data_IF_757000209561
#
_entry.id   IF_757000209561
#
_cell.length_a   1.000
_cell.length_b   1.000
_cell.length_c   1.000
_cell.angle_alpha   90.00
_cell.angle_beta   90.00
_cell.angle_gamma   90.00
#
_symmetry.space_group_name_H-M   'P 1'
#
loop_
_entity.id
_entity.type
_entity.pdbx_description
1 polymer ?
#
# COMPACT_ATOMS: atom_id res chain seq x y z
N UNK A 1 -49.32 35.02 -7.67
CA UNK A 1 -48.28 35.29 -8.13
C UNK A 1 -47.52 34.58 -7.50
N UNK A 2 -46.84 33.50 -8.06
CA UNK A 2 -46.21 32.23 -7.80
C UNK A 2 -45.06 32.90 -6.78
N UNK A 3 -44.95 31.85 -5.17
CA UNK A 3 -43.51 32.15 -5.10
C UNK A 3 -42.24 31.66 -5.35
N UNK A 4 -40.94 32.45 -5.25
CA UNK A 4 -39.62 31.90 -6.24
C UNK A 4 -39.31 30.07 -5.37
N UNK A 5 -39.11 29.50 -6.34
CA UNK A 5 -38.47 28.43 -6.36
C UNK A 5 -37.08 28.24 -5.36
N UNK A 6 -36.73 27.86 -4.51
CA UNK A 6 -36.28 27.34 -3.08
C UNK A 6 -35.57 26.38 -4.08
N UNK A 7 -34.48 25.96 -4.80
CA UNK A 7 -33.64 25.27 -4.93
C UNK A 7 -32.94 24.59 -3.16
N UNK A 8 -32.89 23.55 -3.45
CA UNK A 8 -32.67 22.81 -2.28
C UNK A 8 -30.80 23.71 -2.37
N UNK A 9 -30.05 23.69 -1.41
CA UNK A 9 -28.88 24.06 -1.10
C UNK A 9 -27.83 22.50 -0.78
N UNK A 10 -27.73 22.44 -1.58
CA UNK A 10 -27.01 20.94 -1.44
C UNK A 10 -26.02 20.91 -0.22
N UNK A 11 -26.60 20.19 0.88
CA UNK A 11 -25.58 20.45 2.08
C UNK A 11 -23.81 20.11 1.51
N UNK A 12 -22.73 21.17 0.96
CA UNK A 12 -21.90 20.52 1.12
C UNK A 12 -20.95 19.89 2.46
N UNK A 13 -21.31 18.66 2.88
CA UNK A 13 -20.36 18.22 3.82
C UNK A 13 -19.16 18.58 4.12
N UNK A 14 -18.88 18.96 5.04
CA UNK A 14 -16.68 19.36 5.54
C UNK A 14 -16.25 18.23 4.39
N UNK A 15 -15.35 18.75 3.74
CA UNK A 15 -14.49 18.55 3.02
C UNK A 15 -13.53 17.03 3.75
N UNK A 16 -13.28 15.70 3.37
CA UNK A 16 -13.30 14.62 4.23
C UNK A 16 -11.74 14.69 4.13
N UNK A 17 -10.64 14.77 4.97
CA UNK A 17 -9.19 14.90 5.22
C UNK A 17 -8.94 13.58 5.55
N UNK A 18 -8.49 13.10 3.84
CA UNK A 18 -7.82 11.69 4.08
C UNK A 18 -6.95 11.32 5.56
N UNK A 19 -6.04 12.70 5.52
CA UNK A 19 -4.77 12.15 6.43
C UNK A 19 -5.65 12.27 8.12
N UNK A 20 -6.46 12.52 8.02
CA UNK A 20 -7.34 12.05 9.51
C UNK A 20 -7.57 10.77 9.89
N UNK A 21 -7.79 9.62 8.92
CA UNK A 21 -7.25 8.60 9.53
C UNK A 21 -5.98 8.19 9.60
N UNK A 22 -5.11 8.95 9.33
CA UNK A 22 -3.59 8.33 9.45
C UNK A 22 -3.03 8.73 10.87
N UNK A 23 -2.96 7.88 11.89
CA UNK A 23 -2.91 7.97 12.74
C UNK A 23 -1.28 8.18 13.36
N UNK A 24 -0.61 7.84 12.21
CA UNK A 24 0.91 8.25 12.40
C UNK A 24 1.57 8.02 11.54
N UNK A 25 2.81 9.33 11.45
CA UNK A 25 3.18 9.87 10.67
C UNK A 25 4.08 9.32 9.64
N UNK A 26 3.77 8.68 8.39
CA UNK A 26 5.26 8.61 7.67
C UNK A 26 6.06 7.02 7.70
N UNK A 27 7.56 7.00 7.25
CA UNK A 27 8.27 5.86 7.65
C UNK A 27 7.66 4.77 8.94
N UNK A 28 7.27 5.80 9.85
CA UNK A 28 7.49 5.39 11.60
C UNK A 28 6.46 4.23 11.80
N UNK A 29 5.56 3.83 10.90
CA UNK A 29 4.47 3.01 10.56
C UNK A 29 4.95 1.13 10.32
N UNK A 30 6.25 1.38 9.58
CA UNK A 30 6.40 -0.15 9.12
C UNK A 30 7.01 -0.72 10.14
N UNK A 31 6.47 -2.09 10.40
CA UNK A 31 6.83 -3.20 11.52
C UNK A 31 8.36 -3.23 11.11
N UNK A 32 9.13 -2.91 12.21
CA UNK A 32 10.76 -3.01 12.38
C UNK A 32 10.96 -4.52 11.84
N UNK A 33 12.55 -4.30 11.06
CA UNK A 33 12.66 -5.33 10.37
C UNK A 33 12.65 -6.52 11.50
N UNK A 34 13.60 -6.58 12.61
CA UNK A 34 13.85 -7.40 14.26
C UNK A 34 12.33 -8.09 14.26
N UNK A 35 11.38 -7.13 13.89
CA UNK A 35 9.53 -7.92 14.31
C UNK A 35 9.15 -8.82 13.62
N UNK A 36 9.60 -8.25 12.03
CA UNK A 36 8.98 -9.05 10.80
C UNK A 36 10.09 -10.27 11.01
N UNK A 37 11.11 -10.11 10.67
CA UNK A 37 12.12 -11.68 11.06
C UNK A 37 11.19 -12.55 12.10
N UNK A 38 10.74 -12.47 12.93
CA UNK A 38 9.99 -13.35 14.20
C UNK A 38 8.71 -13.63 13.57
N UNK A 39 8.35 -12.66 13.14
CA UNK A 39 6.72 -12.53 12.15
C UNK A 39 6.84 -14.07 11.26
N UNK A 40 7.42 -13.80 10.77
CA UNK A 40 8.58 -14.86 9.43
C UNK A 40 8.58 -16.04 10.13
N UNK A 41 9.47 -16.13 11.31
CA UNK A 41 10.31 -17.67 11.51
C UNK A 41 9.34 -18.06 11.89
N UNK A 42 7.92 -18.14 11.60
CA UNK A 42 6.68 -19.53 12.10
C UNK A 42 6.06 -19.66 11.11
N UNK A 43 6.11 -18.88 9.67
CA UNK A 43 5.52 -19.27 8.27
C UNK A 43 5.54 -20.20 7.56
N UNK A 44 6.39 -21.27 8.03
CA UNK A 44 7.01 -22.34 7.18
C UNK A 44 7.96 -22.83 6.74
N UNK A 45 8.42 -24.01 6.35
CA UNK A 45 9.69 -24.02 5.64
C UNK A 45 9.94 -23.03 4.49
N UNK A 46 10.76 -22.25 4.14
CA UNK A 46 10.71 -21.29 3.21
C UNK A 46 11.54 -21.84 2.30
N UNK A 47 9.94 -22.55 1.12
CA UNK A 47 10.65 -23.86 0.36
C UNK A 47 11.39 -23.14 -0.28
N UNK A 48 12.40 -23.48 -0.72
CA UNK A 48 13.77 -23.47 -1.42
C UNK A 48 13.41 -23.91 -2.76
N UNK A 49 12.15 -23.65 -3.40
CA UNK A 49 12.13 -23.81 -4.96
C UNK A 49 13.09 -23.18 -5.53
N UNK A 50 14.21 -24.02 -6.69
CA UNK A 50 15.01 -23.24 -7.53
C UNK A 50 14.21 -22.10 -8.30
N UNK A 51 13.31 -21.99 -8.77
CA UNK A 51 12.55 -21.44 -9.56
C UNK A 51 12.44 -19.84 -8.75
N UNK A 52 12.62 -19.81 -7.56
CA UNK A 52 12.17 -18.39 -6.64
C UNK A 52 13.74 -17.83 -6.72
N UNK A 53 14.14 -17.51 -7.56
CA UNK A 53 15.66 -16.38 -7.50
C UNK A 53 15.69 -15.27 -6.67
N UNK A 54 15.01 -14.84 -6.59
CA UNK A 54 14.30 -13.91 -5.29
C UNK A 54 13.66 -14.27 -4.26
N UNK A 55 13.38 -14.25 -3.48
CA UNK A 55 12.49 -14.48 -2.16
C UNK A 55 12.91 -13.92 -0.98
N UNK A 56 11.82 -14.26 0.31
CA UNK A 56 12.33 -14.03 1.95
C UNK A 56 13.27 -14.19 2.18
N UNK A 57 14.07 -15.09 1.86
CA UNK A 57 15.71 -15.30 2.50
C UNK A 57 16.64 -14.17 2.11
N UNK A 58 16.54 -13.42 0.51
CA UNK A 58 17.23 -12.03 0.52
C UNK A 58 17.32 -10.82 1.33
N UNK A 59 15.77 -10.66 1.38
CA UNK A 59 15.27 -9.66 2.12
C UNK A 59 15.19 -8.19 1.05
N UNK A 60 15.23 -8.68 -0.02
CA UNK A 60 14.49 -7.50 -1.21
C UNK A 60 13.60 -7.10 -0.83
N UNK A 61 13.00 -5.97 -1.79
CA UNK A 61 11.77 -5.19 -2.54
C UNK A 61 11.11 -6.00 -3.07
N UNK A 62 11.50 -7.40 -4.17
CA UNK A 62 10.61 -7.92 -4.44
C UNK A 62 10.87 -8.66 -4.56
N UNK A 63 10.12 -9.98 -4.84
CA UNK A 63 10.16 -11.47 -5.31
C UNK A 63 9.88 -11.72 -6.92
N UNK A 64 11.23 -12.21 -7.60
CA UNK A 64 11.57 -12.62 -8.65
C UNK A 64 11.32 -14.08 -9.01
N UNK A 65 10.09 -14.33 -9.87
CA UNK A 65 10.10 -15.95 -10.05
C UNK A 65 10.15 -16.44 -11.32
N UNK A 66 11.18 -17.31 -11.58
CA UNK A 66 11.47 -18.07 -13.15
C UNK A 66 10.74 -18.32 -13.76
N UNK A 67 9.88 -18.37 -14.83
CA UNK A 67 9.21 -18.73 -16.04
C UNK A 67 9.89 -19.48 -16.97
N UNK A 68 11.41 -19.14 -17.30
CA UNK A 68 12.53 -20.45 -17.67
C UNK A 68 14.01 -19.82 -17.15
N UNK A 69 14.86 -20.38 -17.92
CA UNK A 69 16.34 -20.22 -17.19
C UNK A 69 16.95 -18.70 -17.36
N UNK A 70 16.07 -17.52 -18.31
CA UNK A 70 16.58 -16.50 -18.67
C UNK A 70 15.64 -15.34 -18.42
N UNK A 71 14.21 -15.75 -18.21
CA UNK A 71 12.95 -14.86 -17.81
C UNK A 71 12.37 -15.17 -16.32
N UNK A 72 12.16 -14.29 -16.11
CA UNK A 72 11.35 -13.98 -14.44
C UNK A 72 10.33 -13.00 -14.41
N UNK A 73 9.08 -13.68 -13.26
CA UNK A 73 8.02 -12.19 -13.15
C UNK A 73 8.80 -11.83 -11.53
N UNK A 74 9.03 -10.67 -11.87
CA UNK A 74 9.26 -9.44 -10.57
C UNK A 74 7.29 -8.77 -9.98
N UNK A 75 7.41 -9.47 -8.87
CA UNK A 75 6.34 -9.38 -7.77
C UNK A 75 6.88 -8.64 -6.92
N UNK A 76 6.27 -7.27 -6.08
CA UNK A 76 5.93 -6.83 -5.44
C UNK A 76 4.89 -5.68 -4.87
N UNK A 77 4.53 -5.87 -3.48
CA UNK A 77 3.37 -4.92 -2.97
C UNK A 77 3.84 -3.77 -1.82
N UNK A 78 3.55 -2.69 -2.36
CA UNK A 78 3.71 -1.83 -1.04
C UNK A 78 2.14 -0.90 -0.72
N UNK A 79 1.82 -0.66 0.12
CA UNK A 79 0.64 0.29 0.72
C UNK A 79 1.34 1.15 2.06
N UNK A 80 0.73 2.06 2.02
CA UNK A 80 0.83 3.00 3.16
C UNK A 80 -0.58 4.14 3.65
N UNK A 81 -0.48 4.42 4.57
CA UNK A 81 -1.55 5.45 4.96
C UNK A 81 -1.66 6.93 4.37
N UNK A 82 -2.98 7.25 3.91
CA UNK A 82 -3.19 8.93 2.86
C UNK A 82 -2.07 9.74 3.99
N UNK A 83 -0.93 10.20 3.32
CA UNK A 83 -0.06 11.26 3.15
C UNK A 83 -0.52 12.85 3.01
N UNK A 84 -1.82 13.01 2.22
CA UNK A 84 -2.44 14.15 1.80
C UNK A 84 -3.85 13.71 1.72
N UNK A 85 -4.41 15.14 2.05
CA UNK A 85 -6.04 15.09 2.10
C UNK A 85 -7.00 15.12 0.41
N UNK A 86 -6.14 14.83 -0.75
CA UNK A 86 -6.99 15.22 -2.15
C UNK A 86 -6.71 13.12 -2.15
N UNK A 87 -7.85 12.55 -2.59
CA UNK A 87 -7.92 10.81 -2.74
C UNK A 87 -7.17 11.11 -4.19
N UNK A 88 -6.97 11.60 -5.31
CA UNK A 88 -6.36 11.65 -6.64
C UNK A 88 -4.99 11.52 -6.34
N UNK A 89 -4.65 12.69 -6.00
CA UNK A 89 -3.45 12.80 -5.55
C UNK A 89 -2.50 11.55 -4.81
N UNK A 90 -3.32 11.21 -3.71
CA UNK A 90 -2.92 10.12 -2.96
C UNK A 90 -2.61 8.65 -3.75
N UNK A 91 -3.85 8.55 -4.44
CA UNK A 91 -3.52 7.46 -5.18
C UNK A 91 -2.90 7.26 -6.52
N UNK A 92 -2.53 8.54 -6.87
CA UNK A 92 -1.05 8.95 -7.65
C UNK A 92 0.60 8.72 -6.88
N UNK A 93 0.49 9.20 -6.16
CA UNK A 93 1.44 8.98 -5.01
C UNK A 93 1.61 7.27 -4.58
N UNK A 94 0.54 6.84 -4.27
CA UNK A 94 0.61 5.36 -3.54
C UNK A 94 1.03 4.27 -5.26
N UNK A 95 0.53 4.81 -6.19
CA UNK A 95 0.71 3.83 -7.40
C UNK A 95 2.02 4.08 -8.15
N UNK A 96 3.03 5.33 -7.72
CA UNK A 96 4.68 4.89 -7.88
C UNK A 96 5.17 4.55 -7.36
N UNK A 97 4.97 4.58 -5.70
CA UNK A 97 5.95 4.19 -5.02
C UNK A 97 6.81 2.90 -5.43
#
# INVERSE_FOLDING_TARGET
MTSPNSTPESSVGVPIRLTQYSHGAGCGCKISPKVLDVILAGSGAQHLDPRLWVGNASRDDAAVYALDDERGVVSTTDFFMPIVDDPFDFGRIAATN
#
